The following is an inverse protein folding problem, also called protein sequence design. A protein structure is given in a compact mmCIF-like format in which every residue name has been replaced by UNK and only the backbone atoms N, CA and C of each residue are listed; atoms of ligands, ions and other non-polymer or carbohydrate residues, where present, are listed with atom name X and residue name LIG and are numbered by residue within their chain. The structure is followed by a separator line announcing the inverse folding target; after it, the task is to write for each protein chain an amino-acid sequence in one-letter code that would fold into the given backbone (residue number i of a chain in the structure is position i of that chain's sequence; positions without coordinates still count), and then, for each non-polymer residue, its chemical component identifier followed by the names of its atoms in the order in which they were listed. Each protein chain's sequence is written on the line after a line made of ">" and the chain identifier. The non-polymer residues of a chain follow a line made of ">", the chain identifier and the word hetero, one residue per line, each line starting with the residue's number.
data_IF_545275048838
#
_entry.id   IF_545275048838
#
_cell.length_a   1.000
_cell.length_b   1.000
_cell.length_c   1.000
_cell.angle_alpha   90.00
_cell.angle_beta   90.00
_cell.angle_gamma   90.00
#
_symmetry.space_group_name_H-M   'P 1'
#
loop_
_entity.id
_entity.type
_entity.pdbx_description
1 polymer ?
#
# COMPACT_ATOMS: atom_id res chain seq x y z
N UNK A 1 14.68 16.53 -12.59
CA UNK A 1 14.33 17.06 -11.01
C UNK A 1 12.83 16.82 -10.86
N UNK A 2 12.37 15.85 -10.39
CA UNK A 2 11.44 15.46 -9.60
C UNK A 2 11.71 15.89 -8.28
N UNK A 3 10.29 15.73 -7.56
CA UNK A 3 10.93 15.85 -6.02
C UNK A 3 9.68 14.61 -5.51
N UNK A 4 10.20 13.77 -5.07
CA UNK A 4 9.37 12.41 -4.90
C UNK A 4 8.92 12.20 -3.14
N UNK A 5 8.14 13.51 -3.07
CA UNK A 5 7.65 13.12 -1.76
C UNK A 5 6.08 13.07 -1.98
N UNK A 6 5.29 11.94 -2.51
CA UNK A 6 4.08 11.79 -2.71
C UNK A 6 3.42 11.45 -1.16
N UNK A 7 2.74 12.16 -0.82
CA UNK A 7 1.53 11.85 0.62
C UNK A 7 0.14 11.50 0.20
N UNK A 8 -0.16 10.87 1.16
CA UNK A 8 -2.07 10.81 1.12
C UNK A 8 -2.46 11.77 2.57
N UNK A 9 -3.07 12.97 2.03
CA UNK A 9 -4.05 14.02 2.66
C UNK A 9 -5.35 13.45 2.86
N UNK A 10 -5.91 13.86 4.58
CA UNK A 10 -7.37 13.64 4.53
C UNK A 10 -7.38 15.47 4.72
N UNK A 11 -8.84 15.84 4.35
CA UNK A 11 -9.43 16.98 4.35
C UNK A 11 -10.88 16.81 4.65
N UNK A 12 -11.51 18.09 5.63
CA UNK A 12 -12.47 17.94 6.10
C UNK A 12 -13.72 18.54 5.02
N UNK A 13 -14.54 18.34 4.58
CA UNK A 13 -15.24 18.69 3.57
C UNK A 13 -15.92 19.98 4.26
N UNK A 14 -16.59 20.10 5.58
CA UNK A 14 -17.01 21.42 5.71
C UNK A 14 -16.04 22.92 5.73
N UNK A 15 -15.00 22.20 6.27
CA UNK A 15 -14.19 23.22 6.29
C UNK A 15 -13.03 23.84 5.25
N UNK A 16 -13.03 22.87 4.40
CA UNK A 16 -11.87 22.74 3.10
C UNK A 16 -10.34 22.64 3.70
N UNK A 17 -10.37 22.48 5.08
CA UNK A 17 -9.18 22.15 5.48
C UNK A 17 -8.01 21.13 5.94
N UNK A 18 -7.24 21.02 5.79
CA UNK A 18 -6.39 19.68 5.65
C UNK A 18 -6.12 18.97 7.64
N UNK A 19 -6.68 18.16 7.66
CA UNK A 19 -7.20 17.33 8.80
C UNK A 19 -5.80 16.85 9.11
N UNK A 20 -5.31 16.08 8.32
CA UNK A 20 -3.99 15.35 7.78
C UNK A 20 -3.26 14.99 6.84
N UNK A 21 -2.12 14.97 6.80
CA UNK A 21 -1.15 14.18 5.72
C UNK A 21 -0.18 13.39 6.05
N UNK A 22 0.38 12.76 5.65
CA UNK A 22 1.05 10.97 5.91
C UNK A 22 2.92 11.73 5.55
N UNK A 23 2.75 13.25 4.65
CA UNK A 23 4.17 13.71 4.95
C UNK A 23 5.05 12.19 4.51
N UNK A 24 6.42 12.21 4.70
CA UNK A 24 7.39 11.60 4.99
C UNK A 24 7.31 9.82 5.59
N UNK A 25 5.95 9.74 6.53
CA UNK A 25 5.17 8.44 7.04
C UNK A 25 5.69 7.44 6.15
N UNK A 26 4.94 7.17 5.21
CA UNK A 26 5.40 6.03 3.96
C UNK A 26 6.31 5.64 3.40
N UNK A 27 7.46 6.80 2.99
CA UNK A 27 8.62 6.31 2.99
C UNK A 27 9.75 5.78 3.87
N UNK A 28 9.25 6.25 5.06
CA UNK A 28 9.58 5.74 6.25
C UNK A 28 9.65 4.45 6.80
N UNK A 29 8.04 4.15 6.76
CA UNK A 29 7.73 2.85 6.74
C UNK A 29 8.05 1.74 6.16
N UNK A 30 7.83 2.51 4.30
CA UNK A 30 9.00 1.10 3.73
C UNK A 30 10.12 1.20 3.64
N UNK A 31 11.10 1.80 4.16
CA UNK A 31 12.56 1.88 4.40
C UNK A 31 12.63 0.57 5.54
N UNK A 32 11.62 0.79 6.45
CA UNK A 32 12.10 0.41 7.51
C UNK A 32 11.45 -1.07 7.76
N UNK A 33 10.71 -1.44 7.02
CA UNK A 33 10.01 -2.58 7.03
C UNK A 33 10.59 -3.28 5.46
N UNK A 34 10.65 -2.58 4.67
CA UNK A 34 10.30 -3.39 2.97
C UNK A 34 11.91 -2.71 2.34
N UNK A 35 13.04 -2.81 2.97
CA UNK A 35 14.17 -1.85 2.14
C UNK A 35 14.71 -2.23 0.88
N UNK A 36 13.87 -3.90 1.01
CA UNK A 36 14.43 -4.64 -0.55
C UNK A 36 13.85 -3.84 -1.80
N UNK A 37 12.29 -3.37 -1.48
CA UNK A 37 11.52 -2.48 -2.58
C UNK A 37 11.43 -1.15 -2.58
N UNK A 38 12.37 -0.44 -1.21
CA UNK A 38 12.57 0.84 -1.19
C UNK A 38 12.17 1.56 -2.34
N UNK A 39 10.69 2.99 -2.79
CA UNK A 39 10.51 3.57 -3.77
C UNK A 39 11.60 2.84 -5.12
N UNK A 40 11.37 1.79 -5.49
CA UNK A 40 11.92 1.22 -6.54
C UNK A 40 10.79 0.84 -7.59
N UNK A 41 11.16 0.22 -9.17
CA UNK A 41 10.40 0.02 -10.06
C UNK A 41 10.25 -0.98 -9.62
N UNK A 42 9.03 -1.57 -10.73
CA UNK A 42 8.34 -3.19 -11.00
C UNK A 42 8.05 -2.84 -12.34
N UNK A 43 8.53 -2.00 -13.52
CA UNK A 43 7.86 -2.26 -14.80
C UNK A 43 9.35 -3.02 -15.48
N UNK A 44 10.00 -3.10 -14.80
CA UNK A 44 11.21 -3.93 -15.86
C UNK A 44 11.51 -5.40 -15.86
N UNK A 45 10.81 -6.47 -16.33
CA UNK A 45 10.71 -8.13 -16.28
C UNK A 45 12.11 -8.53 -15.92
N UNK A 46 13.13 -7.97 -16.55
CA UNK A 46 14.05 -8.49 -16.81
C UNK A 46 15.77 -8.04 -15.23
N UNK A 47 14.89 -7.05 -14.44
CA UNK A 47 15.47 -6.59 -13.21
C UNK A 47 14.81 -7.12 -12.27
N UNK A 48 15.46 -7.62 -10.82
CA UNK A 48 14.89 -8.19 -9.32
C UNK A 48 14.38 -7.01 -8.84
N UNK A 49 13.61 -6.99 -8.03
CA UNK A 49 13.09 -5.61 -7.18
C UNK A 49 14.32 -5.33 -6.53
N UNK A 50 15.44 -6.28 -5.75
CA UNK A 50 16.51 -5.57 -5.32
C UNK A 50 17.37 -4.64 -6.15
N UNK A 51 17.20 -5.27 -7.13
CA UNK A 51 18.03 -4.06 -8.24
C UNK A 51 17.60 -2.97 -8.66
N UNK A 52 16.22 -2.75 -8.10
CA UNK A 52 15.33 -1.78 -8.37
C UNK A 52 15.11 -0.73 -7.53
N UNK A 53 15.71 -0.85 -6.05
CA UNK A 53 15.49 -0.31 -5.38
C UNK A 53 15.66 1.23 -5.29
N UNK A 54 15.26 2.07 -5.17
CA UNK A 54 15.54 3.48 -4.94
C UNK A 54 15.41 4.60 -6.40
N UNK A 55 15.08 3.61 -6.92
CA UNK A 55 14.79 3.87 -8.10
C UNK A 55 13.88 5.29 -8.74
N UNK A 56 13.23 5.47 -7.85
CA UNK A 56 12.22 6.20 -7.47
C UNK A 56 12.27 7.38 -6.80
N UNK A 57 12.75 7.65 -5.89
CA UNK A 57 13.20 8.76 -4.80
C UNK A 57 13.19 10.02 -5.42
N UNK A 58 13.99 10.07 -6.62
CA UNK A 58 13.92 11.77 -7.17
C UNK A 58 12.78 11.96 -7.79
N UNK A 59 11.81 11.03 -8.27
CA UNK A 59 11.11 10.73 -9.84
C UNK A 59 9.89 11.50 -8.46
N UNK A 60 9.18 10.60 -7.65
CA UNK A 60 7.97 10.21 -7.07
C UNK A 60 7.79 9.57 -5.94
N UNK A 61 8.63 8.83 -5.48
CA UNK A 61 8.97 8.63 -3.61
C UNK A 61 8.29 7.24 -3.63
N UNK A 62 7.34 7.35 -2.59
CA UNK A 62 6.67 5.75 -2.35
C UNK A 62 5.36 5.57 -3.27
N UNK A 63 5.22 6.50 -4.00
CA UNK A 63 3.99 6.43 -4.79
C UNK A 63 2.57 5.77 -4.41
N UNK A 64 1.84 6.32 -3.44
CA UNK A 64 0.71 6.13 -3.24
C UNK A 64 -0.24 5.91 -4.82
N UNK A 65 -0.89 5.09 -5.20
CA UNK A 65 -1.22 5.14 -6.42
C UNK A 65 -2.84 4.79 -6.16
N UNK A 66 -3.35 4.21 -5.01
CA UNK A 66 -4.67 3.58 -4.64
C UNK A 66 -4.76 3.99 -3.12
N UNK A 67 -6.34 4.61 -3.13
CA UNK A 67 -6.72 4.70 -1.49
C UNK A 67 -8.18 3.71 -1.78
N UNK A 68 -8.38 3.65 -0.29
CA UNK A 68 -9.74 3.24 0.45
C UNK A 68 -9.96 3.50 1.93
N UNK A 69 -11.09 3.77 1.95
CA UNK A 69 -11.54 3.97 3.65
C UNK A 69 -13.09 2.96 3.65
N UNK A 70 -13.02 2.17 5.22
CA UNK A 70 -13.74 1.65 5.57
C UNK A 70 -13.92 1.67 6.75
N UNK A 71 -14.59 0.22 7.39
CA UNK A 71 -14.60 0.23 8.52
C UNK A 71 -14.19 -1.32 9.14
N UNK A 72 -13.39 -0.82 10.25
CA UNK A 72 -13.16 -2.39 10.91
C UNK A 72 -14.24 -2.85 12.45
N UNK A 73 -15.07 -3.64 11.91
CA UNK A 73 -16.01 -4.58 13.15
C UNK A 73 -17.27 -2.67 12.59
N UNK A 74 -17.69 -2.36 13.95
CA UNK A 74 -18.77 -1.64 13.52
C UNK A 74 -18.69 -0.08 13.27
N UNK A 75 -17.58 0.55 13.90
CA UNK A 75 -16.89 2.02 14.26
C UNK A 75 -15.85 2.25 14.25
N UNK A 76 -14.71 1.48 13.70
CA UNK A 76 -13.09 1.85 13.83
C UNK A 76 -13.07 2.18 12.33
N UNK A 77 -12.78 2.99 11.84
CA UNK A 77 -12.48 3.68 10.65
C UNK A 77 -10.96 3.28 10.40
N UNK A 78 -10.84 2.62 8.97
CA UNK A 78 -9.61 2.28 8.42
C UNK A 78 -9.16 2.93 7.06
N UNK A 79 -8.30 2.85 6.40
CA UNK A 79 -7.87 3.50 5.54
C UNK A 79 -6.60 2.89 5.22
N UNK A 80 -6.71 2.36 3.84
CA UNK A 80 -5.60 1.58 3.32
C UNK A 80 -5.15 2.28 2.07
N UNK A 81 -3.77 1.99 1.52
CA UNK A 81 -2.93 2.91 0.39
C UNK A 81 -2.50 2.07 0.17
N UNK A 82 -2.48 1.51 -1.05
CA UNK A 82 -2.10 0.77 -2.16
C UNK A 82 -0.87 1.55 -2.79
N UNK A 83 0.61 1.12 -2.68
CA UNK A 83 1.95 1.71 -3.21
C UNK A 83 2.31 1.37 -4.80
N UNK A 84 3.45 1.90 -5.39
CA UNK A 84 3.93 1.44 -6.71
C UNK A 84 4.40 0.07 -6.54
N UNK A 85 5.24 0.17 -5.68
CA UNK A 85 6.41 -1.33 -5.00
C UNK A 85 5.36 -2.11 -4.32
N UNK A 86 3.85 -2.47 -4.54
CA UNK A 86 3.20 -3.56 -4.05
C UNK A 86 3.00 -3.57 -2.33
N UNK A 87 3.00 -2.24 -1.74
CA UNK A 87 2.78 -1.98 -0.18
C UNK A 87 1.56 -1.86 -0.10
N UNK A 88 0.75 -2.39 0.88
CA UNK A 88 -0.61 -1.97 1.71
C UNK A 88 -0.35 -1.08 2.60
N UNK A 89 -0.24 0.12 3.38
CA UNK A 89 -0.16 0.41 4.10
C UNK A 89 -1.68 0.66 4.72
N UNK A 90 -1.43 0.69 6.12
CA UNK A 90 -2.78 0.68 6.75
C UNK A 90 -3.04 1.55 8.13
N UNK A 91 -3.96 2.49 7.88
CA UNK A 91 -4.01 3.52 8.98
C UNK A 91 -5.77 3.02 9.96
N UNK A 92 -5.55 3.73 10.99
CA UNK A 92 -6.85 3.74 11.98
C UNK A 92 -6.96 4.35 13.06
N UNK A 93 -7.46 4.32 14.13
CA UNK A 93 -8.07 4.90 15.20
C UNK A 93 -8.60 6.37 14.88
N UNK A 94 -8.45 7.14 14.33
CA UNK A 94 -9.51 8.60 13.93
C UNK A 94 -9.34 8.74 12.82
N UNK A 95 -10.55 9.60 12.40
CA UNK A 95 -10.49 9.76 11.10
C UNK A 95 -10.07 11.26 10.67
N UNK A 96 -9.54 12.27 11.67
CA UNK A 96 -9.06 13.68 11.79
C UNK A 96 -7.94 13.18 11.79
N UNK A 97 -6.98 12.52 12.59
CA UNK A 97 -5.76 12.28 12.75
C UNK A 97 -5.12 10.43 12.65
N UNK A 98 -5.84 9.71 11.28
CA UNK A 98 -5.21 8.42 11.30
C UNK A 98 -3.76 8.26 11.77
N UNK A 99 -3.63 7.31 12.87
CA UNK A 99 -2.15 6.35 13.10
C UNK A 99 -2.07 5.40 12.00
N UNK A 100 -0.86 5.59 11.86
CA UNK A 100 0.14 3.84 11.03
C UNK A 100 -0.13 2.89 11.76
N UNK A 101 -0.57 2.24 11.13
CA UNK A 101 -1.05 0.53 11.68
C UNK A 101 -0.18 -0.59 11.28
N UNK A 102 0.33 -0.83 10.48
CA UNK A 102 0.99 -2.10 9.62
C UNK A 102 1.20 -1.15 7.99
N UNK A 103 1.97 -1.94 7.53
CA UNK A 103 2.57 -2.13 6.19
C UNK A 103 2.98 -3.48 6.03
N UNK A 104 2.22 -4.19 4.61
CA UNK A 104 2.06 -5.23 4.42
C UNK A 104 2.60 -5.40 2.51
N UNK A 105 3.38 -6.30 2.13
CA UNK A 105 3.72 -6.52 0.73
C UNK A 105 3.57 -8.17 0.60
N UNK A 106 3.28 -8.73 -0.29
CA UNK A 106 3.27 -9.98 -1.03
C UNK A 106 4.87 -10.19 -2.20
N UNK A 107 5.22 -11.13 -2.19
CA UNK A 107 6.16 -11.80 -3.19
C UNK A 107 7.89 -11.36 -2.95
N UNK A 108 8.49 -11.93 -3.89
CA UNK A 108 9.66 -11.96 -3.10
C UNK A 108 10.80 -11.26 -4.31
N UNK A 109 11.34 -11.04 -3.84
CA UNK A 109 13.17 -9.66 -4.09
C UNK A 109 13.77 -10.41 -4.83
N UNK A 110 14.50 -11.94 -4.77
CA UNK A 110 15.79 -12.46 -4.93
C UNK A 110 15.84 -12.71 -6.44
N UNK A 111 14.72 -12.33 -7.14
CA UNK A 111 15.24 -12.96 -8.65
C UNK A 111 14.15 -12.28 -9.66
N UNK A 112 14.45 -11.57 -11.00
CA UNK A 112 14.36 -11.06 -11.95
C UNK A 112 12.35 -10.78 -11.32
N UNK A 113 11.86 -9.97 -11.52
CA UNK A 113 10.51 -9.96 -12.33
C UNK A 113 9.72 -10.79 -13.27
N UNK A 114 10.25 -11.00 -14.39
CA UNK A 114 9.66 -12.36 -14.81
C UNK A 114 9.58 -13.20 -14.48
N UNK A 115 11.10 -13.55 -13.98
CA UNK A 115 10.80 -15.12 -13.31
C UNK A 115 10.06 -15.27 -12.13
N UNK A 116 9.83 -13.88 -11.17
CA UNK A 116 8.96 -13.80 -10.03
C UNK A 116 7.51 -14.37 -10.35
N UNK A 117 7.18 -13.64 -11.53
CA UNK A 117 5.89 -13.67 -11.98
C UNK A 117 5.54 -15.00 -12.64
N UNK A 118 6.08 -15.97 -13.83
CA UNK A 118 6.22 -17.39 -14.16
C UNK A 118 5.92 -18.19 -12.96
N UNK A 119 6.73 -17.82 -11.38
CA UNK A 119 7.09 -18.58 -10.51
C UNK A 119 5.36 -18.39 -9.55
N UNK A 120 4.79 -17.38 -9.70
CA UNK A 120 3.18 -16.87 -8.96
C UNK A 120 4.23 -16.69 -7.77
N UNK A 121 5.47 -16.10 -7.60
CA UNK A 121 6.12 -15.48 -6.32
C UNK A 121 6.57 -13.72 -6.63
N UNK A 122 5.35 -12.75 -7.72
CA UNK A 122 5.89 -11.34 -7.89
C UNK A 122 5.35 -10.39 -6.64
N UNK A 123 4.07 -11.52 -6.36
CA UNK A 123 2.88 -10.24 -5.48
C UNK A 123 2.11 -9.23 -6.25
N UNK A 124 1.94 -8.24 -5.45
CA UNK A 124 0.79 -7.45 -6.36
C UNK A 124 1.86 -5.81 -6.73
N UNK A 125 2.20 -6.14 -8.48
CA UNK A 125 3.32 -5.04 -8.73
C UNK A 125 2.12 -4.43 -9.12
N UNK A 126 2.34 -2.76 -8.91
CA UNK A 126 1.93 -1.29 -9.02
C UNK A 126 0.35 -1.65 -8.99
N UNK A 127 0.25 -1.63 -7.38
CA UNK A 127 -1.86 -1.54 -6.74
C UNK A 127 -2.19 -0.13 -7.75
N UNK A 128 -2.99 -0.52 -8.77
CA UNK A 128 -4.07 0.32 -9.42
C UNK A 128 -5.27 0.93 -8.56
N UNK A 129 -5.61 0.10 -7.84
CA UNK A 129 -7.00 -0.33 -6.99
C UNK A 129 -6.69 -0.74 -6.12
N UNK A 130 -7.36 -0.06 -5.17
CA UNK A 130 -7.66 -1.10 -3.93
C UNK A 130 -9.10 -0.98 -3.55
N UNK A 131 -9.51 -2.02 -2.53
CA UNK A 131 -10.80 -1.35 -1.87
C UNK A 131 -11.30 -2.34 -0.60
N UNK A 132 -12.04 -2.05 0.15
CA UNK A 132 -12.55 -2.84 1.41
C UNK A 132 -14.32 -3.23 1.33
N UNK A 133 -13.47 -4.66 1.78
CA UNK A 133 -15.28 -5.54 1.85
C UNK A 133 -15.52 -5.22 3.32
N UNK A 134 -16.67 -4.84 3.74
CA UNK A 134 -16.58 -4.73 5.36
C UNK A 134 -17.28 -6.39 6.08
N UNK A 135 -16.73 -6.31 7.29
CA UNK A 135 -17.29 -7.64 7.84
C UNK A 135 -18.38 -8.60 7.91
N UNK A 136 -19.18 -7.38 7.28
CA UNK A 136 -21.14 -7.90 7.24
C UNK A 136 -20.95 -8.07 6.10
N UNK A 137 -20.36 -7.81 4.98
CA UNK A 137 -20.38 -8.46 3.52
C UNK A 137 -19.40 -9.13 3.33
N UNK A 138 -18.39 -9.85 4.22
CA UNK A 138 -16.80 -11.01 3.99
C UNK A 138 -17.50 -11.82 4.57
N UNK A 139 -17.39 -13.30 3.83
CA UNK A 139 -17.36 -14.77 3.74
C UNK A 139 -17.29 -14.97 5.16
N UNK A 140 -16.43 -14.83 5.42
CA UNK A 140 -16.02 -15.07 7.19
C UNK A 140 -15.56 -13.97 8.13
N UNK A 141 -16.71 -13.15 7.98
CA UNK A 141 -17.00 -11.79 8.99
C UNK A 141 -15.81 -10.81 9.14
N UNK A 142 -14.68 -11.03 8.71
CA UNK A 142 -13.65 -9.97 8.63
C UNK A 142 -13.55 -8.92 7.91
N UNK A 143 -13.23 -7.83 8.43
CA UNK A 143 -13.13 -7.22 6.44
C UNK A 143 -12.09 -7.69 6.00
N UNK A 144 -12.15 -7.46 4.39
CA UNK A 144 -11.26 -7.68 3.99
C UNK A 144 -10.94 -6.54 2.95
N UNK A 145 -9.45 -6.49 2.59
CA UNK A 145 -8.73 -6.01 1.57
C UNK A 145 -8.20 -6.29 0.08
N UNK A 146 -8.88 -5.53 -0.81
CA UNK A 146 -8.97 -6.28 -2.42
C UNK A 146 -8.28 -5.49 -2.81
N UNK A 147 -6.83 -6.20 -3.86
CA UNK A 147 -6.21 -5.39 -4.77
C UNK A 147 -6.07 -5.36 -6.24
N UNK A 148 -5.54 -4.79 -6.79
CA UNK A 148 -5.31 -4.92 -8.45
C UNK A 148 -4.16 -4.72 -8.58
N UNK A 149 -3.27 -5.58 -8.96
CA UNK A 149 -1.70 -5.20 -8.92
C UNK A 149 -1.76 -5.15 -10.52
N UNK A 150 -1.29 -3.72 -11.64
CA UNK A 150 -0.80 -3.94 -12.76
C UNK A 150 -0.09 -4.18 -13.29
N UNK A 151 0.86 -4.64 -13.22
CA UNK A 151 2.09 -4.87 -13.48
C UNK A 151 2.16 -6.38 -13.69
N UNK A 152 1.29 -7.20 -12.50
CA UNK A 152 1.10 -8.82 -12.34
C UNK A 152 -0.28 -9.33 -12.56
N UNK A 153 -0.74 -8.69 -12.81
CA UNK A 153 -1.89 -8.77 -13.55
C UNK A 153 -2.93 -9.37 -12.25
N UNK A 154 -2.71 -9.57 -11.09
CA UNK A 154 -3.33 -9.90 -9.91
C UNK A 154 -4.40 -9.15 -9.45
N UNK A 155 -4.58 -9.99 -8.82
CA UNK A 155 -6.07 -10.07 -7.81
C UNK A 155 -6.03 -10.49 -6.44
N UNK A 156 -5.72 -9.90 -5.56
CA UNK A 156 -5.59 -10.72 -4.19
C UNK A 156 -6.10 -10.18 -3.40
N UNK A 157 -6.63 -10.34 -2.23
CA UNK A 157 -7.56 -10.60 -1.10
C UNK A 157 -6.79 -10.86 -0.04
N UNK A 158 -6.33 -9.92 1.04
CA UNK A 158 -6.05 -9.87 2.45
C UNK A 158 -7.51 -9.68 3.33
N UNK A 159 -6.64 -10.27 4.55
CA UNK A 159 -8.03 -10.77 5.85
C UNK A 159 -7.19 -9.65 6.45
N UNK A 160 -8.05 -8.20 7.37
CA UNK A 160 -7.54 -7.05 8.51
C UNK A 160 -7.79 -7.73 9.51
N UNK A 161 -6.25 -7.58 10.25
CA UNK A 161 -6.48 -8.06 11.92
C UNK A 161 -5.89 -6.75 12.47
N UNK A 162 -6.71 -6.51 13.71
CA UNK A 162 -6.16 -5.54 14.42
C UNK A 162 -5.80 -6.29 15.51
N UNK A 163 -5.09 -6.20 16.17
CA UNK A 163 -4.22 -6.99 17.48
C UNK A 163 -4.47 -5.92 18.62
N UNK A 164 -5.30 -5.68 19.50
CA UNK A 164 -5.40 -4.36 20.51
C UNK A 164 -4.56 -5.02 21.17
N UNK A 165 -3.65 -4.08 21.69
CA UNK A 165 -2.40 -4.13 22.82
C UNK A 165 -3.27 -3.40 23.79
#
# INVERSE_FOLDING_TARGET
>A
MGYGGRSVSLWQTQTMSLAFDTGDELETQEFQNYPTTFNGEANNGNQSPLQQVDQRSDDHGPEPTAVASGLYGNNLPIIVVGTRTGLIHMYSDDLLVPRHQSVHREGMTNQPWNTLYTNGQAGDGIITDIGIINANESPNGQPLVWVIGSATGSVAMYQVQLNRK
#
